data_IF_570634035020
#
_entry.id   IF_570634035020
#
_cell.length_a   1.000
_cell.length_b   1.000
_cell.length_c   1.000
_cell.angle_alpha   90.00
_cell.angle_beta   90.00
_cell.angle_gamma   90.00
#
_symmetry.space_group_name_H-M   'P 1'
#
loop_
_entity.id
_entity.type
_entity.pdbx_description
1 polymer ?
#
# COMPACT_ATOMS: atom_id res chain seq x y z
N UNK A 1 38.96 -49.80 -18.80
CA UNK A 1 39.12 -49.67 -20.55
C UNK A 1 37.84 -48.61 -20.93
N UNK A 2 38.17 -47.39 -21.37
CA UNK A 2 36.98 -46.53 -21.73
C UNK A 2 35.69 -46.25 -21.13
N UNK A 3 36.25 -44.43 -20.46
CA UNK A 3 35.14 -43.69 -20.29
C UNK A 3 34.83 -43.06 -21.92
N UNK A 4 33.62 -42.51 -21.44
CA UNK A 4 33.06 -41.65 -22.26
C UNK A 4 31.64 -40.55 -21.98
N UNK A 5 32.25 -39.21 -21.15
CA UNK A 5 31.60 -38.12 -21.15
C UNK A 5 31.87 -37.13 -22.09
N UNK A 6 30.30 -36.99 -22.31
CA UNK A 6 29.92 -36.12 -23.37
C UNK A 6 29.58 -34.65 -22.82
N UNK A 7 30.39 -33.63 -23.19
CA UNK A 7 30.57 -32.03 -22.46
C UNK A 7 29.71 -31.59 -23.65
N UNK A 8 28.63 -30.63 -23.83
CA UNK A 8 27.99 -29.71 -24.46
C UNK A 8 28.78 -28.59 -24.92
N UNK A 9 28.97 -27.86 -26.02
CA UNK A 9 29.15 -26.33 -25.97
C UNK A 9 28.63 -25.42 -25.46
N UNK A 10 29.27 -24.65 -24.37
CA UNK A 10 28.87 -23.15 -23.79
C UNK A 10 28.79 -22.50 -25.11
N UNK A 11 28.02 -21.92 -25.20
CA UNK A 11 28.48 -20.25 -26.27
C UNK A 11 28.39 -19.21 -25.27
N UNK A 12 29.98 -19.06 -26.04
CA UNK A 12 30.00 -17.20 -25.72
C UNK A 12 29.25 -16.19 -26.32
N UNK A 13 28.70 -15.30 -25.85
CA UNK A 13 28.41 -14.30 -26.56
C UNK A 13 29.34 -13.19 -26.33
N UNK A 14 30.11 -12.66 -27.68
CA UNK A 14 30.85 -11.34 -27.08
C UNK A 14 30.09 -9.70 -26.89
N UNK A 15 30.81 -9.36 -25.93
CA UNK A 15 30.32 -8.06 -25.35
C UNK A 15 31.17 -7.08 -26.78
N UNK A 16 30.29 -6.65 -27.39
CA UNK A 16 30.84 -5.04 -27.69
C UNK A 16 30.74 -4.08 -27.13
N UNK A 17 31.65 -3.21 -26.91
CA UNK A 17 32.01 -2.34 -26.10
C UNK A 17 31.58 -1.10 -27.18
N UNK A 18 31.06 -0.14 -26.92
CA UNK A 18 30.91 0.89 -28.14
C UNK A 18 30.99 2.25 -27.01
N UNK A 19 31.60 3.22 -27.04
CA UNK A 19 32.44 4.05 -25.95
C UNK A 19 31.17 5.17 -26.29
N UNK A 20 31.71 6.62 -25.11
CA UNK A 20 31.75 7.93 -24.87
C UNK A 20 30.92 8.73 -25.57
N UNK A 21 29.97 9.65 -25.40
CA UNK A 21 30.10 10.96 -25.07
C UNK A 21 29.74 11.43 -23.62
N UNK A 22 30.39 12.24 -22.97
CA UNK A 22 30.08 12.68 -22.15
C UNK A 22 29.76 14.51 -22.35
N UNK A 23 28.42 15.72 -22.10
CA UNK A 23 28.56 16.44 -22.18
C UNK A 23 27.61 17.06 -20.88
N UNK A 24 28.69 17.83 -20.48
CA UNK A 24 27.75 18.74 -18.96
C UNK A 24 27.42 19.89 -19.34
N UNK A 25 26.04 20.38 -19.20
CA UNK A 25 26.03 21.59 -19.01
C UNK A 25 25.20 22.57 -18.14
N UNK A 26 26.49 23.01 -16.96
CA UNK A 26 25.92 23.88 -15.89
C UNK A 26 25.37 25.30 -16.27
N UNK A 27 24.07 25.50 -16.12
CA UNK A 27 23.30 26.11 -16.23
C UNK A 27 22.98 26.84 -14.86
N UNK A 28 23.97 27.93 -14.38
CA UNK A 28 23.64 29.22 -13.16
C UNK A 28 22.65 29.80 -13.68
N UNK A 29 21.66 29.54 -12.71
CA UNK A 29 20.18 31.11 -12.42
C UNK A 29 20.14 31.84 -11.41
N UNK A 30 20.39 32.69 -11.51
CA UNK A 30 20.27 33.54 -10.40
C UNK A 30 19.36 34.40 -10.48
N UNK A 31 18.50 34.10 -9.51
CA UNK A 31 17.13 34.69 -8.97
C UNK A 31 17.39 36.12 -8.43
N UNK A 32 16.48 37.05 -8.80
CA UNK A 32 16.72 38.39 -8.33
C UNK A 32 15.82 38.73 -6.70
N UNK A 33 16.23 39.10 -5.52
CA UNK A 33 15.56 39.48 -4.26
C UNK A 33 14.34 40.56 -5.05
N UNK A 34 12.72 39.85 -4.49
CA UNK A 34 11.81 40.66 -4.00
C UNK A 34 12.28 41.58 -2.90
N UNK A 35 10.85 42.72 -3.02
CA UNK A 35 11.08 43.68 -2.14
C UNK A 35 10.01 43.19 -0.94
N UNK A 36 9.92 43.35 -0.01
CA UNK A 36 9.09 43.39 1.55
C UNK A 36 7.91 43.80 1.31
N UNK A 37 6.70 43.23 1.63
CA UNK A 37 5.53 44.59 1.83
C UNK A 37 5.31 45.42 3.14
N UNK A 38 5.44 46.35 2.98
CA UNK A 38 4.87 47.47 4.08
C UNK A 38 3.85 47.47 4.26
N UNK A 39 3.47 47.14 5.90
CA UNK A 39 2.00 47.99 6.58
C UNK A 39 1.89 49.36 6.64
N UNK A 40 0.68 49.61 6.35
CA UNK A 40 0.07 50.24 8.09
C UNK A 40 -1.57 49.60 7.73
N UNK A 41 -2.56 49.96 8.94
CA UNK A 41 -2.10 51.07 10.09
C UNK A 41 -3.71 50.80 10.63
N UNK A 42 -3.84 51.15 12.12
CA UNK A 42 -4.90 50.98 12.48
C UNK A 42 -6.29 52.21 12.54
N UNK A 43 -7.41 51.76 12.64
CA UNK A 43 -8.43 52.45 12.42
C UNK A 43 -10.00 52.27 13.18
N UNK A 44 -10.62 52.89 13.61
CA UNK A 44 -11.22 53.05 14.84
C UNK A 44 -12.86 52.30 14.80
N UNK A 45 -12.99 51.57 15.73
CA UNK A 45 -14.14 50.76 16.72
C UNK A 45 -15.11 51.01 16.05
N UNK A 46 -15.75 49.85 15.44
CA UNK A 46 -17.01 49.91 15.40
C UNK A 46 -17.77 49.61 16.56
N UNK A 47 -18.76 49.56 17.11
CA UNK A 47 -19.99 48.74 18.23
C UNK A 47 -20.53 48.18 17.25
N UNK A 48 -20.73 46.76 17.01
CA UNK A 48 -21.11 45.73 16.80
C UNK A 48 -22.46 45.28 17.86
N UNK A 49 -23.40 45.86 17.79
CA UNK A 49 -24.43 44.95 18.87
C UNK A 49 -24.63 43.19 18.28
N UNK A 50 -23.97 42.30 18.90
CA UNK A 50 -24.11 40.81 18.53
C UNK A 50 -25.88 40.43 18.55
N UNK A 51 -26.19 40.54 17.32
CA UNK A 51 -27.60 39.98 17.01
C UNK A 51 -26.91 38.22 16.80
N UNK A 52 -27.72 37.45 17.94
CA UNK A 52 -27.46 35.73 17.75
C UNK A 52 -28.12 35.02 16.60
N UNK A 53 -27.05 34.93 15.69
CA UNK A 53 -27.27 33.95 14.77
C UNK A 53 -27.82 32.68 15.27
N UNK A 54 -28.67 31.61 14.54
CA UNK A 54 -28.83 30.79 14.65
C UNK A 54 -28.19 29.28 14.46
N UNK A 55 -27.44 28.64 15.42
CA UNK A 55 -27.29 26.88 14.57
C UNK A 55 -25.85 26.94 13.88
N UNK A 56 -24.86 27.22 14.97
CA UNK A 56 -23.80 26.09 14.54
C UNK A 56 -24.05 25.16 14.59
N UNK A 57 -24.57 23.97 13.59
CA UNK A 57 -24.28 22.70 13.23
C UNK A 57 -23.22 22.35 13.85
N UNK A 58 -23.53 21.04 15.05
CA UNK A 58 -22.00 20.48 15.29
C UNK A 58 -21.07 19.96 14.11
N UNK A 59 -20.06 19.95 13.80
CA UNK A 59 -19.49 19.60 12.85
C UNK A 59 -19.30 18.28 13.70
N UNK A 60 -20.03 17.21 12.13
CA UNK A 60 -20.26 16.02 12.06
C UNK A 60 -18.95 15.26 12.17
N UNK A 61 -18.55 14.76 13.15
CA UNK A 61 -17.72 13.84 13.63
C UNK A 61 -17.14 12.77 12.37
N UNK A 62 -15.77 13.21 11.65
CA UNK A 62 -15.75 12.29 10.58
C UNK A 62 -16.08 10.69 10.82
N UNK A 63 -16.91 9.89 10.03
CA UNK A 63 -17.59 8.72 10.82
C UNK A 63 -16.35 7.60 11.35
N UNK A 64 -15.16 7.75 10.29
CA UNK A 64 -13.69 7.34 10.34
C UNK A 64 -12.92 8.15 11.54
N UNK A 65 -11.81 7.67 12.52
CA UNK A 65 -11.14 8.60 12.72
C UNK A 65 -9.93 8.52 11.85
N UNK A 66 -9.42 9.82 11.80
CA UNK A 66 -8.09 10.03 11.41
C UNK A 66 -7.26 9.26 11.58
N UNK A 67 -6.90 9.25 13.11
CA UNK A 67 -5.88 8.29 14.44
C UNK A 67 -5.74 7.06 14.33
N UNK A 68 -5.59 6.20 15.18
CA UNK A 68 -5.02 5.03 15.35
C UNK A 68 -6.48 4.68 15.79
N UNK A 69 -7.16 3.14 15.95
CA UNK A 69 -8.27 2.80 16.58
C UNK A 69 -8.29 1.22 16.43
N UNK A 70 -9.25 0.48 17.03
CA UNK A 70 -9.03 -0.75 17.31
C UNK A 70 -9.02 -1.50 16.07
N UNK A 71 -9.76 -1.18 14.81
CA UNK A 71 -9.86 -1.26 13.33
C UNK A 71 -9.24 -0.48 12.79
N UNK A 72 -8.36 -1.17 11.55
CA UNK A 72 -7.68 -0.30 10.51
C UNK A 72 -6.12 -1.48 9.96
N UNK A 73 -5.54 -0.40 9.69
CA UNK A 73 -4.18 -0.93 8.80
C UNK A 73 -3.20 -1.43 9.90
N UNK A 74 -2.42 -2.78 9.47
CA UNK A 74 -2.29 -3.86 10.59
C UNK A 74 -3.29 -4.97 10.65
N UNK A 75 -4.54 -4.76 10.90
CA UNK A 75 -5.27 -5.51 12.04
C UNK A 75 -5.55 -6.97 11.33
N UNK A 76 -5.75 -7.89 11.66
CA UNK A 76 -5.91 -9.31 11.13
C UNK A 76 -7.08 -9.30 10.48
N UNK A 77 -7.29 -10.07 9.30
CA UNK A 77 -8.24 -10.07 8.57
C UNK A 77 -8.55 -11.25 8.25
N UNK A 78 -9.30 -12.42 8.38
CA UNK A 78 -9.63 -13.78 8.63
C UNK A 78 -10.96 -13.90 7.10
N UNK A 79 -10.30 -14.45 6.13
CA UNK A 79 -11.56 -14.42 4.95
C UNK A 79 -12.23 -15.62 5.37
N UNK A 80 -13.54 -16.13 5.72
CA UNK A 80 -13.89 -17.32 5.73
C UNK A 80 -13.76 -18.67 4.62
N UNK A 81 -13.28 -19.47 5.12
CA UNK A 81 -13.17 -20.91 3.73
C UNK A 81 -11.81 -20.50 3.10
N UNK A 82 -10.69 -19.26 3.86
CA UNK A 82 -9.57 -18.78 2.73
C UNK A 82 -8.46 -18.35 3.66
N UNK A 83 -7.83 -17.63 3.45
CA UNK A 83 -6.42 -17.50 3.98
C UNK A 83 -6.78 -16.11 5.48
N UNK A 84 -5.64 -16.12 5.96
CA UNK A 84 -5.44 -14.82 7.01
C UNK A 84 -4.20 -13.96 6.90
N UNK A 85 -4.46 -12.70 6.64
CA UNK A 85 -3.94 -11.41 6.37
C UNK A 85 -4.06 -10.01 7.37
N UNK A 86 -3.52 -8.88 6.69
CA UNK A 86 -3.18 -7.88 7.17
C UNK A 86 -3.96 -6.88 6.43
N UNK A 87 -4.79 -6.31 6.86
CA UNK A 87 -5.16 -4.84 6.84
C UNK A 87 -4.81 -3.84 6.30
N UNK A 88 -4.80 -3.37 5.10
CA UNK A 88 -3.73 -2.36 4.26
C UNK A 88 -4.46 -0.90 4.91
N UNK A 89 -5.45 -0.54 3.57
CA UNK A 89 -6.24 0.79 3.91
C UNK A 89 -6.93 1.24 4.07
N UNK A 90 -7.45 1.90 5.03
CA UNK A 90 -9.17 2.40 5.23
C UNK A 90 -9.29 2.66 3.82
N UNK A 91 -10.69 2.52 3.50
CA UNK A 91 -11.15 3.51 2.21
C UNK A 91 -12.78 3.99 2.57
N UNK A 92 -13.56 4.71 1.85
CA UNK A 92 -15.13 5.12 1.90
C UNK A 92 -15.30 5.33 0.54
N UNK A 93 -16.58 5.24 0.26
CA UNK A 93 -17.30 5.08 -0.62
C UNK A 93 -18.92 5.79 -0.07
N UNK A 94 -19.42 6.52 -0.17
CA UNK A 94 -19.90 7.48 0.08
C UNK A 94 -20.29 6.95 1.62
N UNK A 95 -21.02 6.63 2.74
CA UNK A 95 -21.69 6.14 3.66
C UNK A 95 -20.81 4.79 3.93
N UNK A 96 -20.45 3.86 3.23
CA UNK A 96 -19.40 2.67 3.12
C UNK A 96 -18.23 2.92 3.64
N UNK A 97 -17.81 1.91 4.38
CA UNK A 97 -16.40 1.72 5.01
C UNK A 97 -15.57 0.56 4.62
N UNK A 98 -14.24 0.61 4.46
CA UNK A 98 -13.93 -0.42 3.85
C UNK A 98 -12.42 -0.63 4.78
N UNK A 99 -11.89 -1.91 4.31
CA UNK A 99 -10.43 -2.09 4.41
C UNK A 99 -10.01 -2.86 3.49
N UNK A 100 -9.14 -2.55 2.94
CA UNK A 100 -8.22 -3.29 1.65
C UNK A 100 -7.13 -3.69 2.01
N UNK A 101 -7.43 -5.43 1.45
CA UNK A 101 -6.63 -6.49 1.73
C UNK A 101 -6.15 -6.98 0.32
N UNK A 102 -5.40 -7.63 0.31
CA UNK A 102 -5.03 -8.73 -0.86
C UNK A 102 -6.55 -9.65 -0.94
N UNK A 103 -6.20 -9.92 -2.78
CA UNK A 103 -7.27 -10.79 -3.27
C UNK A 103 -7.15 -11.66 -2.82
N UNK A 104 -6.02 -12.49 -2.99
CA UNK A 104 -5.79 -13.72 -2.67
C UNK A 104 -5.82 -13.99 -1.43
N UNK A 105 -5.94 -13.60 -0.46
CA UNK A 105 -6.68 -13.86 0.99
C UNK A 105 -7.55 -14.41 0.65
N UNK A 106 -8.68 -14.01 0.09
CA UNK A 106 -9.86 -14.96 -0.81
C UNK A 106 -9.56 -16.50 -1.38
N UNK A 107 -8.09 -16.53 -1.65
CA UNK A 107 -8.09 -18.09 -2.85
C UNK A 107 -8.28 -19.22 -1.33
N UNK A 108 -8.77 -20.14 -2.47
CA UNK A 108 -9.05 -21.52 -1.59
C UNK A 108 -8.20 -22.70 -2.44
N UNK A 109 -6.83 -21.91 -3.05
CA UNK A 109 -6.18 -22.82 -4.20
C UNK A 109 -4.98 -22.89 -2.84
N UNK A 110 -4.16 -24.16 -4.20
CA UNK A 110 -2.36 -24.00 -3.58
C UNK A 110 -1.76 -22.70 -3.39
N UNK A 111 -0.71 -22.84 -2.52
CA UNK A 111 0.27 -21.39 -2.34
C UNK A 111 0.63 -21.42 -3.38
N UNK A 112 0.41 -22.16 -4.67
CA UNK A 112 0.79 -21.85 -5.50
C UNK A 112 0.29 -20.82 -6.70
N UNK A 113 -0.68 -20.59 -6.36
CA UNK A 113 -2.00 -20.26 -6.91
C UNK A 113 -2.24 -18.55 -7.09
N UNK A 114 -1.20 -18.21 -7.78
CA UNK A 114 -0.79 -16.70 -7.78
C UNK A 114 -1.33 -16.09 -8.86
N UNK A 115 -2.17 -16.81 -10.11
CA UNK A 115 -2.77 -15.75 -10.78
C UNK A 115 -4.18 -15.56 -11.03
N UNK A 116 -4.34 -14.26 -10.46
CA UNK A 116 -5.91 -14.03 -10.40
C UNK A 116 -7.15 -14.11 -11.19
N UNK A 117 -6.71 -14.31 -12.37
CA UNK A 117 -7.90 -14.90 -13.44
C UNK A 117 -8.36 -15.96 -13.31
N UNK A 118 -7.30 -17.48 -12.96
CA UNK A 118 -7.28 -18.48 -12.70
C UNK A 118 -7.63 -19.21 -11.82
N UNK A 119 -6.91 -19.04 -10.39
CA UNK A 119 -6.76 -19.26 -9.44
C UNK A 119 -8.41 -19.30 -8.37
N UNK A 120 -8.80 -20.25 -8.11
CA UNK A 120 -9.81 -20.38 -6.83
C UNK A 120 -9.99 -19.69 -6.00
N UNK A 121 -10.92 -19.14 -5.88
CA UNK A 121 -11.10 -17.92 -5.05
C UNK A 121 -12.91 -18.10 -4.62
N UNK A 122 -12.97 -17.65 -3.03
CA UNK A 122 -14.23 -17.45 -2.42
C UNK A 122 -15.60 -16.62 -3.31
N UNK A 123 -16.46 -16.55 -3.19
CA UNK A 123 -17.26 -15.53 -3.87
C UNK A 123 -17.67 -14.36 -2.99
N UNK A 124 -18.20 -13.31 -3.75
CA UNK A 124 -18.01 -12.15 -2.77
C UNK A 124 -19.19 -12.46 -2.29
N UNK A 125 -19.43 -11.32 -0.81
CA UNK A 125 -20.56 -11.72 -0.08
C UNK A 125 -19.60 -12.84 1.43
N UNK A 126 -18.86 -13.40 1.42
CA UNK A 126 -18.02 -13.62 2.41
C UNK A 126 -17.91 -13.31 3.74
N UNK A 127 -17.95 -13.93 4.58
CA UNK A 127 -17.25 -13.16 6.06
C UNK A 127 -16.37 -13.22 6.09
N UNK A 128 -16.01 -11.91 6.60
CA UNK A 128 -14.26 -11.61 7.05
C UNK A 128 -14.52 -10.82 8.37
N UNK A 129 -13.79 -12.18 9.42
CA UNK A 129 -13.03 -11.79 10.62
C UNK A 129 -12.10 -10.84 10.60
N UNK A 130 -12.10 -9.53 11.12
CA UNK A 130 -11.31 -8.86 11.32
C UNK A 130 -10.51 -8.27 12.85
N UNK A 131 -9.51 -9.05 13.24
CA UNK A 131 -9.24 -8.56 14.82
C UNK A 131 -8.88 -7.57 15.01
N UNK A 132 -9.31 -6.40 16.19
CA UNK A 132 -8.96 -5.26 16.59
C UNK A 132 -8.48 -5.62 17.77
N UNK A 133 -7.58 -4.55 18.32
CA UNK A 133 -7.15 -4.59 20.12
C UNK A 133 -8.30 -4.73 21.60
N UNK A 134 -9.07 -4.08 20.72
CA UNK A 134 -10.71 -4.32 21.51
C UNK A 134 -11.81 -4.88 20.94
N UNK A 135 -11.49 -5.92 20.34
CA UNK A 135 -12.49 -7.11 19.65
C UNK A 135 -12.16 -6.88 18.31
N UNK A 136 -13.30 -8.22 17.70
CA UNK A 136 -13.72 -8.77 16.73
C UNK A 136 -14.66 -7.98 15.69
N UNK A 137 -14.38 -7.79 14.71
CA UNK A 137 -16.19 -7.21 13.80
C UNK A 137 -16.21 -8.12 12.71
N UNK A 138 -17.03 -8.48 12.05
CA UNK A 138 -17.67 -8.99 11.40
C UNK A 138 -18.16 -8.23 9.77
N UNK A 139 -16.77 -8.05 8.91
CA UNK A 139 -17.06 -7.63 7.72
C UNK A 139 -17.48 -8.71 6.34
N UNK A 140 -17.93 -8.14 5.21
CA UNK A 140 -18.36 -8.75 4.20
C UNK A 140 -16.87 -8.65 2.90
N UNK A 141 -16.55 -9.75 1.87
CA UNK A 141 -15.87 -9.33 0.84
C UNK A 141 -16.67 -8.87 -0.50
N UNK A 142 -16.66 -7.41 -0.03
CA UNK A 142 -17.59 -6.60 -1.07
C UNK A 142 -17.24 -6.60 -2.59
N UNK A 143 -15.95 -6.46 -2.00
CA UNK A 143 -15.21 -6.20 -4.14
C UNK A 143 -13.53 -7.12 -3.71
N UNK A 144 -13.46 -7.80 -4.96
CA UNK A 144 -12.24 -8.74 -5.52
C UNK A 144 -11.76 -8.56 -6.74
N UNK A 145 -10.10 -7.96 -7.02
CA UNK A 145 -9.83 -7.80 -7.86
C UNK A 145 -10.09 -9.38 -8.96
N UNK A 146 -9.53 -10.44 -8.07
CA UNK A 146 -9.54 -12.00 -8.58
C UNK A 146 -10.93 -12.23 -9.08
N UNK A 147 -11.90 -11.91 -8.22
CA UNK A 147 -13.35 -12.07 -8.80
C UNK A 147 -13.93 -11.71 -9.76
N UNK A 148 -13.31 -10.47 -10.10
CA UNK A 148 -13.59 -9.49 -11.04
C UNK A 148 -12.92 -9.54 -12.50
N UNK A 149 -11.92 -10.07 -12.41
CA UNK A 149 -11.14 -10.47 -13.32
C UNK A 149 -11.88 -11.88 -14.30
N UNK A 150 -11.31 -12.69 -13.32
CA UNK A 150 -12.39 -13.99 -13.70
C UNK A 150 -14.03 -13.81 -14.51
N UNK A 151 -14.65 -12.90 -13.37
CA UNK A 151 -16.13 -13.01 -14.45
C UNK A 151 -16.19 -11.94 -15.34
N UNK A 152 -15.34 -11.15 -16.01
CA UNK A 152 -15.00 -10.58 -17.20
C UNK A 152 -14.39 -11.31 -18.02
N UNK A 153 -13.74 -12.05 -17.99
CA UNK A 153 -12.57 -13.25 -18.55
C UNK A 153 -11.44 -12.26 -19.02
N UNK A 154 -10.97 -11.73 -18.23
CA UNK A 154 -9.34 -11.08 -18.32
C UNK A 154 -8.19 -11.89 -18.50
N UNK A 155 -7.62 -11.36 -19.44
CA UNK A 155 -6.39 -12.46 -19.84
C UNK A 155 -5.21 -11.71 -20.21
N UNK A 156 -4.89 -10.09 -19.52
CA UNK A 156 -3.94 -9.51 -20.12
C UNK A 156 -3.25 -9.93 -18.65
N UNK A 157 -1.64 -10.51 -19.02
CA UNK A 157 -1.21 -11.62 -18.29
C UNK A 157 -0.24 -10.66 -17.25
N UNK A 158 -0.32 -9.25 -17.16
CA UNK A 158 0.21 -8.69 -16.13
C UNK A 158 -0.84 -8.21 -14.75
N UNK A 159 -1.93 -7.86 -15.31
CA UNK A 159 -3.64 -7.63 -14.86
C UNK A 159 -3.53 -9.00 -14.16
N UNK A 160 -3.56 -9.97 -14.79
CA UNK A 160 -4.13 -11.28 -13.82
C UNK A 160 -3.04 -11.55 -13.23
N UNK A 161 -1.45 -11.20 -13.02
CA UNK A 161 -0.41 -11.77 -12.03
C UNK A 161 -0.22 -10.65 -10.68
N UNK A 162 -0.48 -9.42 -10.91
CA UNK A 162 -0.72 -8.17 -9.91
C UNK A 162 -1.67 -7.89 -9.90
N UNK A 163 -2.69 -7.77 -10.19
CA UNK A 163 -3.70 -6.65 -9.70
C UNK A 163 -4.13 -8.01 -8.24
N UNK A 164 -4.18 -7.62 -7.07
CA UNK A 164 -4.64 -8.24 -6.09
C UNK A 164 -5.06 -7.73 -4.97
N UNK A 165 -5.69 -6.65 -5.27
CA UNK A 165 -6.42 -5.93 -4.53
C UNK A 165 -7.68 -6.22 -4.19
N UNK A 166 -8.55 -6.64 -2.62
CA UNK A 166 -9.51 -6.71 -2.30
C UNK A 166 -10.03 -5.93 -0.90
N UNK A 167 -11.61 -5.52 -1.14
CA UNK A 167 -12.52 -4.76 -0.17
C UNK A 167 -13.25 -5.40 1.03
N UNK A 168 -12.86 -5.36 2.03
CA UNK A 168 -14.02 -5.89 3.12
C UNK A 168 -14.58 -4.64 3.34
N UNK A 169 -16.06 -4.50 2.95
CA UNK A 169 -16.97 -3.52 3.65
C UNK A 169 -17.14 -3.61 5.22
N UNK A 170 -16.79 -3.04 6.33
CA UNK A 170 -17.51 -3.09 7.34
C UNK A 170 -18.65 -2.87 8.10
N UNK A 171 -19.38 -3.41 8.67
CA UNK A 171 -20.89 -3.54 9.11
C UNK A 171 -21.24 -1.94 9.37
N UNK A 172 -22.30 -1.42 8.98
CA UNK A 172 -22.81 0.21 9.75
C UNK A 172 -22.61 -0.07 11.54
N UNK A 173 -22.40 1.31 11.62
CA UNK A 173 -21.89 1.43 13.22
C UNK A 173 -20.67 0.61 14.17
N UNK A 174 -19.97 -0.08 12.88
CA UNK A 174 -18.09 0.00 13.20
C UNK A 174 -17.68 0.77 13.04
N UNK A 175 -17.55 2.57 12.59
CA UNK A 175 -16.73 3.54 12.03
C UNK A 175 -16.14 4.38 13.19
N UNK A 176 -17.02 3.89 14.47
CA UNK A 176 -15.95 4.78 15.79
C UNK A 176 -15.06 3.93 16.43
N UNK A 177 -14.83 2.75 15.61
CA UNK A 177 -13.96 1.48 16.19
C UNK A 177 -12.90 1.64 14.75
N UNK A 178 -13.15 2.29 14.04
CA UNK A 178 -11.97 2.04 12.49
C UNK A 178 -11.24 3.83 12.68
N UNK A 179 -10.15 3.16 12.54
CA UNK A 179 -8.94 4.57 12.32
C UNK A 179 -8.03 4.31 10.55
N UNK A 180 -7.63 5.49 10.59
CA UNK A 180 -7.08 5.32 9.02
C UNK A 180 -5.73 5.59 9.31
N UNK A 181 -4.91 6.07 10.27
CA UNK A 181 -3.66 5.71 10.93
C UNK A 181 -2.44 4.57 10.27
N UNK A 182 -1.71 4.41 9.77
CA UNK A 182 -0.95 3.64 9.61
C UNK A 182 0.35 3.54 10.69
N UNK A 183 0.07 1.80 11.62
CA UNK A 183 0.73 2.38 12.97
C UNK A 183 2.28 2.89 12.76
N UNK A 184 2.58 3.13 14.29
CA UNK A 184 3.94 3.64 13.32
C UNK A 184 4.08 5.33 12.92
N UNK A 185 3.58 5.30 11.64
CA UNK A 185 3.80 6.28 10.49
C UNK A 185 3.26 6.84 10.38
N UNK A 186 1.53 7.19 10.18
CA UNK A 186 0.74 8.16 10.68
C UNK A 186 0.32 7.78 8.91
N UNK A 187 -0.68 8.52 8.12
CA UNK A 187 -0.81 8.61 6.60
C UNK A 187 -1.87 7.62 6.57
N UNK A 188 -2.23 7.50 5.37
CA UNK A 188 -1.74 8.04 4.41
C UNK A 188 -2.51 9.35 4.26
N UNK A 189 -1.85 10.55 3.36
CA UNK A 189 -2.29 11.83 2.98
C UNK A 189 -3.04 11.67 1.43
N UNK A 190 -2.79 10.60 1.13
CA UNK A 190 -3.40 10.10 -0.61
C UNK A 190 -2.72 9.38 -1.25
N UNK A 191 -4.06 9.04 -2.49
CA UNK A 191 -3.32 8.11 -3.06
C UNK A 191 -1.97 8.69 -4.64
N UNK A 192 -0.73 7.26 -4.14
CA UNK A 192 0.22 7.91 -5.10
C UNK A 192 -0.24 7.53 -6.49
N UNK A 193 -0.42 8.68 -7.50
CA UNK A 193 -0.45 8.28 -8.99
C UNK A 193 0.80 8.64 -10.16
N UNK A 194 1.62 9.13 -9.13
CA UNK A 194 2.96 9.54 -10.05
C UNK A 194 3.81 8.38 -10.02
N UNK A 195 4.42 7.91 -11.16
CA UNK A 195 5.69 6.90 -10.69
C UNK A 195 6.49 7.01 -9.78
N UNK A 196 6.89 5.72 -9.59
CA UNK A 196 7.87 5.79 -7.93
C UNK A 196 9.22 5.18 -8.20
N UNK A 197 10.13 5.94 -8.45
CA UNK A 197 11.47 5.62 -8.68
C UNK A 197 11.88 4.68 -7.98
N UNK A 198 13.18 3.25 -8.50
CA UNK A 198 13.89 2.67 -8.09
C UNK A 198 15.19 3.21 -6.99
N UNK A 199 15.00 2.99 -6.06
CA UNK A 199 16.13 3.26 -4.40
C UNK A 199 15.02 4.36 -3.27
N UNK A 200 13.80 4.76 -4.16
CA UNK A 200 12.43 5.67 -3.11
C UNK A 200 13.03 4.90 -1.67
N UNK A 201 12.57 5.49 -0.70
CA UNK A 201 12.37 5.23 0.19
C UNK A 201 10.80 5.01 0.63
N UNK A 202 10.49 3.95 1.12
CA UNK A 202 9.04 3.29 1.27
C UNK A 202 8.71 3.11 2.96
N UNK A 203 7.81 2.98 3.51
CA UNK A 203 7.65 2.73 4.62
C UNK A 203 6.15 1.98 4.88
N UNK A 204 6.20 0.66 5.73
CA UNK A 204 5.59 -0.45 6.08
C UNK A 204 5.11 -1.08 7.26
N UNK A 205 4.30 -1.62 7.39
CA UNK A 205 4.24 -2.54 8.40
C UNK A 205 4.37 -4.29 7.98
N UNK A 206 5.37 -4.87 9.65
CA UNK A 206 5.70 -6.41 9.14
C UNK A 206 4.03 -6.55 10.39
N UNK A 207 3.90 -7.83 10.60
CA UNK A 207 2.67 -7.82 11.34
C UNK A 207 3.30 -10.20 11.38
N UNK A 208 4.29 -10.28 12.03
CA UNK A 208 4.77 -11.30 12.25
C UNK A 208 4.42 -12.16 13.29
N UNK A 209 3.87 -13.62 13.06
CA UNK A 209 3.26 -14.26 13.97
C UNK A 209 4.46 -14.76 15.34
N UNK A 210 3.67 -14.16 16.38
CA UNK A 210 4.28 -14.73 18.06
C UNK A 210 4.40 -16.33 18.02
N UNK A 211 4.92 -16.86 18.77
CA UNK A 211 5.23 -18.51 19.26
C UNK A 211 4.45 -18.67 19.89
N UNK A 212 3.15 -17.87 20.15
CA UNK A 212 1.76 -18.00 20.50
C UNK A 212 0.72 -18.26 19.22
N UNK A 213 1.12 -17.95 18.20
CA UNK A 213 0.59 -17.45 17.09
C UNK A 213 -0.45 -16.27 16.94
N UNK A 214 0.00 -15.52 18.35
CA UNK A 214 -0.66 -14.16 18.09
C UNK A 214 0.55 -13.19 17.33
N UNK A 215 -0.64 -12.31 16.62
CA UNK A 215 0.17 -11.30 15.84
C UNK A 215 0.87 -10.26 16.14
N UNK A 216 1.94 -9.60 16.12
CA UNK A 216 2.16 -8.28 16.72
C UNK A 216 2.57 -7.44 15.14
N UNK A 217 1.86 -6.21 15.29
CA UNK A 217 2.55 -5.15 14.04
C UNK A 217 3.68 -4.55 14.55
N UNK A 218 4.74 -4.65 13.30
CA UNK A 218 6.06 -4.18 13.68
C UNK A 218 6.07 -2.56 12.68
N UNK A 219 6.87 -1.86 12.41
CA UNK A 219 7.55 -1.03 11.60
C UNK A 219 8.33 -1.83 10.69
N UNK A 220 8.12 -1.50 9.78
CA UNK A 220 8.85 -1.88 8.28
C UNK A 220 9.57 -1.17 7.07
N UNK A 221 10.88 -0.49 7.16
CA UNK A 221 11.02 0.21 5.87
C UNK A 221 11.90 -0.49 4.28
N UNK A 222 11.82 0.17 3.68
CA UNK A 222 12.82 -0.09 2.70
C UNK A 222 12.97 0.79 0.97
N UNK A 223 13.64 -0.09 0.49
CA UNK A 223 13.81 0.82 -0.95
C UNK A 223 13.08 0.01 -2.03
N UNK A 224 12.33 0.92 -3.02
CA UNK A 224 11.74 0.00 -4.11
C UNK A 224 12.94 -0.65 -4.82
N UNK A 225 12.59 -1.38 -5.18
CA UNK A 225 13.84 -2.33 -6.50
C UNK A 225 13.32 -1.25 -7.91
N UNK A 226 11.83 -1.35 -8.13
CA UNK A 226 11.15 -1.30 -9.17
C UNK A 226 9.98 -1.46 -9.45
N UNK A 227 8.94 -1.44 -10.59
CA UNK A 227 8.26 -1.65 -10.58
C UNK A 227 7.67 -3.10 -11.10
N UNK A 228 7.10 -4.38 -11.05
CA UNK A 228 7.05 -5.35 -11.72
C UNK A 228 5.18 -5.61 -12.22
N UNK A 229 5.33 -6.50 -13.53
CA UNK A 229 4.00 -6.42 -14.26
C UNK A 229 3.41 -4.97 -14.90
N UNK A 230 4.71 -4.69 -15.68
CA UNK A 230 4.17 -3.37 -16.40
C UNK A 230 3.64 -2.15 -15.45
N UNK A 231 3.33 -2.16 -14.11
CA UNK A 231 3.69 -1.15 -13.00
C UNK A 231 2.26 -1.61 -12.22
N UNK A 232 1.88 -2.65 -12.74
CA UNK A 232 1.11 -3.47 -11.91
C UNK A 232 1.25 -3.34 -10.11
N UNK A 233 2.65 -3.52 -9.89
CA UNK A 233 3.10 -3.61 -8.82
C UNK A 233 4.33 -2.93 -8.49
N UNK A 234 5.20 -3.38 -7.39
CA UNK A 234 6.45 -2.80 -6.78
C UNK A 234 6.86 -4.01 -6.45
N UNK A 235 7.83 -3.68 -6.60
CA UNK A 235 8.75 -4.69 -6.09
C UNK A 235 9.29 -4.16 -4.64
N UNK A 236 9.94 -4.47 -3.50
CA UNK A 236 10.97 -3.59 -2.48
C UNK A 236 11.52 -4.44 -1.28
N UNK A 237 13.23 -3.91 -1.99
CA UNK A 237 13.87 -4.54 -0.97
C UNK A 237 13.75 -4.04 0.05
N UNK A 238 13.79 -5.11 1.57
CA UNK A 238 13.56 -4.57 2.90
C UNK A 238 14.75 -5.35 4.01
N UNK A 239 14.78 -5.08 5.12
CA UNK A 239 15.78 -5.99 6.10
C UNK A 239 15.64 -6.93 6.28
N UNK A 240 14.01 -7.26 6.74
CA UNK A 240 13.38 -8.30 6.82
C UNK A 240 12.77 -8.75 5.82
N UNK A 241 12.42 -10.34 5.39
CA UNK A 241 12.01 -10.69 4.56
C UNK A 241 10.54 -10.52 4.98
N UNK A 242 9.19 -10.59 4.09
CA UNK A 242 7.98 -10.44 4.39
C UNK A 242 7.67 -12.46 4.72
N UNK A 243 6.91 -12.08 5.33
CA UNK A 243 6.04 -13.38 6.27
C UNK A 243 4.59 -13.95 5.90
N UNK A 244 4.31 -15.23 6.12
CA UNK A 244 2.70 -15.78 5.89
C UNK A 244 1.88 -14.87 6.36
N UNK A 245 0.81 -14.60 6.12
CA UNK A 245 -0.31 -13.37 6.33
C UNK A 245 0.20 -11.78 6.68
N UNK A 246 1.11 -11.50 6.24
CA UNK A 246 1.22 -10.10 6.16
C UNK A 246 0.79 -9.28 4.89
N UNK A 247 0.17 -10.89 3.62
CA UNK A 247 -0.63 -9.66 2.83
C UNK A 247 -1.62 -9.10 3.08
N UNK A 248 -1.50 -8.02 2.45
CA UNK A 248 -2.83 -6.75 2.71
C UNK A 248 -2.01 -5.39 3.50
N UNK A 249 -0.87 -5.65 3.60
CA UNK A 249 -0.29 -4.94 4.49
C UNK A 249 0.03 -3.26 3.80
N UNK A 250 -0.12 -2.24 3.73
CA UNK A 250 0.06 -1.00 3.42
C UNK A 250 1.90 -0.56 3.34
N UNK A 251 1.69 0.03 2.29
CA UNK A 251 3.09 0.61 1.99
C UNK A 251 2.62 2.21 1.60
N UNK A 252 3.42 2.97 2.30
CA UNK A 252 3.79 4.60 1.90
C UNK A 252 4.96 4.68 1.32
N UNK A 253 5.07 6.38 0.34
CA UNK A 253 6.53 6.86 0.51
C UNK A 253 6.76 7.79 1.24
N UNK A 254 7.72 8.44 0.81
CA UNK A 254 8.58 9.73 1.79
C UNK A 254 7.84 10.57 2.12
N UNK A 255 6.29 10.85 1.34
CA UNK A 255 5.31 11.83 1.59
C UNK A 255 4.02 11.31 1.91
N UNK A 256 4.18 10.22 2.64
CA UNK A 256 3.30 9.36 3.36
C UNK A 256 2.08 9.06 2.78
N UNK A 257 2.37 9.44 1.19
CA UNK A 257 0.64 8.47 0.16
C UNK A 257 0.89 7.24 -0.06
N UNK A 258 -0.15 6.68 -0.05
CA UNK A 258 -0.43 5.19 -0.48
C UNK A 258 0.19 4.52 -1.50
N UNK A 259 1.47 3.87 -1.53
CA UNK A 259 2.11 3.31 -2.43
C UNK A 259 0.91 2.05 -3.05
N UNK A 260 0.81 1.16 -1.97
CA UNK A 260 0.37 -0.43 -2.66
C UNK A 260 0.16 -1.33 -0.98
N UNK A 261 -0.90 -2.10 -1.30
CA UNK A 261 -0.71 -3.40 -0.68
C UNK A 261 -0.28 -4.83 -1.05
N UNK A 262 0.37 -4.99 0.30
CA UNK A 262 1.43 -6.57 0.33
C UNK A 262 0.34 -7.24 -0.69
N UNK A 263 0.95 -7.60 -1.57
CA UNK A 263 0.50 -8.81 -2.07
C UNK A 263 1.45 -10.38 -2.07
N UNK A 264 2.94 -10.06 -2.54
CA UNK A 264 3.31 -11.53 -2.42
C UNK A 264 4.73 -11.30 -2.30
N UNK A 265 5.29 -12.33 -1.42
CA UNK A 265 6.62 -12.71 -1.08
C UNK A 265 7.38 -13.15 -2.30
N UNK A 266 8.59 -12.27 -2.88
CA UNK A 266 8.61 -12.87 -4.35
C UNK A 266 10.63 -12.86 -4.17
N UNK A 267 11.17 -13.94 -4.65
CA UNK A 267 12.82 -13.48 -4.86
C UNK A 267 13.16 -13.32 -6.38
N UNK A 268 13.72 -11.55 -6.02
CA UNK A 268 14.17 -11.87 -7.40
C UNK A 268 15.37 -12.60 -7.23
N UNK A 269 16.18 -12.73 -8.57
CA UNK A 269 17.37 -14.06 -8.54
C UNK A 269 18.55 -14.08 -7.58
N UNK A 270 18.78 -12.86 -7.51
CA UNK A 270 19.82 -12.01 -6.46
C UNK A 270 19.49 -11.61 -5.70
N UNK A 271 18.26 -11.36 -4.85
CA UNK A 271 18.12 -10.29 -3.79
C UNK A 271 15.70 -10.83 -3.18
N UNK A 272 15.84 -11.22 -2.02
CA UNK A 272 14.45 -11.37 -1.67
C UNK A 272 14.23 -9.76 -1.88
N UNK A 273 12.56 -10.33 -2.22
CA UNK A 273 11.44 -8.80 -2.28
C UNK A 273 10.11 -9.17 -1.87
N UNK A 274 9.89 -7.81 -1.00
CA UNK A 274 8.17 -8.11 -1.42
C UNK A 274 7.14 -7.49 -2.37
N UNK A 275 6.86 -7.53 -2.60
CA UNK A 275 5.58 -7.18 -3.92
C UNK A 275 4.47 -6.74 -3.71
N UNK A 276 4.16 -5.60 -3.77
CA UNK A 276 3.15 -4.91 -3.04
C UNK A 276 2.00 -4.58 -4.61
N UNK A 277 1.00 -4.93 -4.73
CA UNK A 277 -0.14 -4.16 -5.72
C UNK A 277 -0.31 -2.69 -5.55
N UNK A 278 0.26 -2.11 -6.76
CA UNK A 278 -0.60 -0.55 -6.94
C UNK A 278 -1.47 -0.27 -6.74
N UNK A 279 -1.64 0.19 -5.71
CA UNK A 279 -3.02 1.08 -5.07
C UNK A 279 -3.55 1.74 -6.18
N UNK A 280 -2.92 2.42 -6.59
CA UNK A 280 -3.63 3.87 -7.59
C UNK A 280 -4.20 3.13 -8.43
N UNK A 281 -3.49 1.99 -9.23
CA UNK A 281 -3.66 1.18 -10.60
C UNK A 281 -4.87 0.22 -10.30
N UNK A 282 -5.07 -0.34 -8.86
CA UNK A 282 -5.98 -1.03 -8.75
C UNK A 282 -7.58 -0.39 -8.19
N UNK A 283 -7.14 0.56 -7.62
CA UNK A 283 -8.25 1.45 -7.64
C UNK A 283 -8.94 1.88 -8.79
N UNK A 284 -8.16 2.47 -10.13
CA UNK A 284 -8.51 2.52 -11.34
C UNK A 284 -9.14 1.54 -11.86
N UNK A 285 -8.64 0.19 -11.65
CA UNK A 285 -9.16 -0.99 -12.04
C UNK A 285 -10.97 -0.83 -11.60
N UNK A 286 -11.12 -1.02 -10.16
CA UNK A 286 -11.77 -0.77 -9.55
C UNK A 286 -13.37 0.16 -10.10
N UNK A 287 -12.63 1.09 -10.45
CA UNK A 287 -13.27 2.38 -10.78
C UNK A 287 -14.39 2.08 -12.18
N UNK A 288 -13.16 1.54 -12.93
CA UNK A 288 -13.51 1.41 -14.73
C UNK A 288 -14.28 -0.02 -14.56
N UNK A 289 -14.64 -0.88 -13.53
CA UNK A 289 -15.19 -2.19 -13.41
C UNK A 289 -16.27 -2.08 -13.09
N UNK A 290 -16.59 -2.63 -11.35
CA UNK A 290 -17.58 -2.66 -11.04
C UNK A 290 -17.74 -2.38 -9.33
N UNK A 291 -16.51 -2.12 -9.11
CA UNK A 291 -16.06 -1.73 -7.65
C UNK A 291 -17.30 -0.28 -6.76
N UNK A 292 -16.97 -0.28 -6.22
CA UNK A 292 -17.60 0.98 -5.21
C UNK A 292 -17.34 2.25 -6.01
N UNK A 293 -18.37 2.84 -6.12
CA UNK A 293 -18.12 4.03 -7.24
C UNK A 293 -17.59 5.69 -6.32
N UNK A 294 -16.99 6.32 -6.35
CA UNK A 294 -16.04 7.20 -5.43
C UNK A 294 -15.29 6.53 -4.52
N UNK A 295 -15.11 5.17 -4.70
CA UNK A 295 -13.56 4.79 -3.79
C UNK A 295 -12.46 6.03 -3.66
N UNK A 296 -12.66 6.21 -2.33
CA UNK A 296 -10.90 6.83 -1.75
C UNK A 296 -10.17 6.44 -0.39
N UNK A 297 -9.16 6.27 -0.22
CA UNK A 297 -8.47 6.38 1.13
C UNK A 297 -8.86 7.49 2.24
N UNK A 298 -9.36 7.06 3.28
CA UNK A 298 -9.34 8.03 4.37
C UNK A 298 -7.86 8.53 4.90
N UNK A 299 -7.92 9.95 4.74
CA UNK A 299 -6.54 10.25 5.01
C UNK A 299 -6.64 10.64 6.66
N UNK A 300 -4.96 9.54 6.94
CA UNK A 300 -4.62 9.46 8.16
C UNK A 300 -3.58 10.90 8.59
N UNK A 301 -3.48 11.07 9.93
CA UNK A 301 -2.48 12.06 10.99
C UNK A 301 -1.40 12.21 10.08
N UNK A 302 -0.80 13.37 10.32
CA UNK A 302 0.60 13.50 9.79
C UNK A 302 1.64 12.69 9.64
N UNK A 303 2.41 12.24 8.37
CA UNK A 303 3.33 10.80 8.35
C UNK A 303 4.38 11.11 8.62
N UNK A 304 5.18 10.36 9.25
CA UNK A 304 6.56 10.89 10.05
C UNK A 304 7.29 9.23 9.53
N UNK A 305 8.48 9.49 8.82
CA UNK A 305 9.66 8.84 8.38
C UNK A 305 10.75 8.11 9.64
N UNK A 306 10.19 8.82 10.43
CA UNK A 306 11.12 8.75 11.91
C UNK A 306 10.17 8.49 13.13
N UNK A 307 9.43 7.66 13.35
CA UNK A 307 8.48 7.49 14.46
C UNK A 307 9.12 7.49 15.64
N UNK A 308 8.20 7.80 16.55
CA UNK A 308 9.27 7.77 18.01
C UNK A 308 8.79 6.40 18.34
N UNK A 309 9.73 5.88 19.30
CA UNK A 309 9.80 4.72 19.46
C UNK A 309 10.22 3.27 19.03
N UNK A 310 10.52 3.55 17.60
CA UNK A 310 10.97 2.56 16.84
C UNK A 310 12.39 2.88 16.49
N UNK A 311 13.49 1.25 16.59
CA UNK A 311 14.94 1.76 16.71
C UNK A 311 15.05 1.90 14.81
N UNK A 312 15.44 3.14 14.82
CA UNK A 312 16.02 3.58 13.18
C UNK A 312 16.86 2.41 12.92
N UNK A 313 17.61 2.12 13.23
CA UNK A 313 18.48 0.78 12.22
C UNK A 313 17.01 -0.33 11.75
N UNK A 314 16.04 -0.40 12.16
CA UNK A 314 15.22 -1.04 11.89
C UNK A 314 14.36 -0.19 10.39
N UNK A 315 14.85 0.86 10.62
CA UNK A 315 14.11 1.75 9.34
C UNK A 315 15.47 1.81 8.27
N UNK A 316 16.16 1.32 8.50
CA UNK A 316 17.30 1.64 7.33
C UNK A 316 16.92 1.21 5.95
N UNK A 317 17.12 1.64 5.50
CA UNK A 317 16.78 1.63 3.75
C UNK A 317 18.05 0.60 3.39
N UNK A 318 18.02 -0.90 3.19
CA UNK A 318 18.90 -1.72 2.23
C UNK A 318 19.57 -0.92 1.39
N UNK A 319 20.83 -0.92 1.48
CA UNK A 319 21.69 -0.50 0.40
C UNK A 319 21.37 -1.30 -1.01
N UNK A 320 21.03 -0.71 -2.05
CA UNK A 320 20.77 -1.35 -3.26
C UNK A 320 21.93 -1.78 -4.01
N UNK A 321 22.15 -3.17 -4.50
CA UNK A 321 22.89 -2.70 -5.84
C UNK A 321 23.03 -1.83 -6.58
N UNK A 322 24.80 -1.14 -6.26
CA UNK A 322 25.06 0.29 -7.35
C UNK A 322 24.34 0.00 -8.78
N UNK A 323 23.03 0.51 -8.85
CA UNK A 323 22.19 0.86 -10.22
C UNK A 323 23.29 1.46 -11.04
N UNK A 324 23.75 0.21 -11.90
CA UNK A 324 24.16 1.07 -12.89
C UNK A 324 23.64 1.76 -13.74
N UNK A 325 24.65 3.26 -14.09
CA UNK A 325 23.63 3.94 -14.72
C UNK A 325 24.29 3.69 -16.27
#
# INVERSE_FOLDING_TARGET
>A
MALRTGTGPRRTVSACAVGLAASAVLTLYAAPAGPSPTAPEDGPGVTTTASAAPGTGSPTAPAVAPGPSSIGPGTVTETAGAGLCTAGFVLTAGDRTFLAQAAHCGGTGDETETDGCTSATVPLGTPVTVRGDRGAVTGTLAWSSWNTMQARGETAPDTCAYNDLALVELPAGAEPSVGAAVPFFGGPTEVRTTPLPAGSPVYGLANPPGSDGERTVAARAGAVAGDVGGGWGHAVYTLEPGVAGESGSPLLDEQGRAVGVLSSLSTTADRPSIEYTNLGRALDYAARTDGPAGLAPVPGPAFTATPAGVDPRELTTPAGPGVAG
#
